data_IF_549312331053
#
_entry.id   IF_549312331053
#
_cell.length_a   1.000
_cell.length_b   1.000
_cell.length_c   1.000
_cell.angle_alpha   90.00
_cell.angle_beta   90.00
_cell.angle_gamma   90.00
#
_symmetry.space_group_name_H-M   'P 1'
#
loop_
_entity.id
_entity.type
_entity.pdbx_description
1 polymer ?
#
# COMPACT_ATOMS: atom_id res chain seq x y z
N UNK A 1 45.46 -0.02 -5.66
CA UNK A 1 44.57 -0.81 -6.70
C UNK A 1 43.99 -0.35 -7.23
N UNK A 2 43.53 -0.57 -8.42
CA UNK A 2 42.93 0.35 -9.56
C UNK A 2 41.21 -0.10 -9.31
N UNK A 3 40.80 1.66 -9.65
CA UNK A 3 39.59 1.47 -9.78
C UNK A 3 39.08 1.12 -11.25
N UNK A 4 37.75 0.32 -10.58
CA UNK A 4 36.72 -0.15 -12.44
C UNK A 4 35.63 0.09 -11.97
N UNK A 5 35.26 1.44 -12.59
CA UNK A 5 34.05 1.85 -12.69
C UNK A 5 33.06 0.50 -13.63
N UNK A 6 32.06 0.11 -13.46
CA UNK A 6 30.73 -0.70 -14.29
C UNK A 6 30.03 0.29 -14.41
N UNK A 7 29.97 0.78 -15.46
CA UNK A 7 28.67 1.03 -15.83
C UNK A 7 27.66 0.00 -16.59
N UNK A 8 26.65 -0.25 -16.13
CA UNK A 8 25.84 -0.75 -16.54
C UNK A 8 24.21 -0.34 -17.12
N UNK A 9 24.10 0.16 -18.25
CA UNK A 9 23.23 0.71 -18.64
C UNK A 9 22.32 0.09 -18.28
N UNK A 10 21.05 0.19 -17.42
CA UNK A 10 19.79 -0.12 -17.46
C UNK A 10 19.42 1.54 -17.81
N UNK A 11 18.44 0.86 -19.15
CA UNK A 11 17.66 2.27 -19.98
C UNK A 11 16.53 2.57 -18.73
N UNK A 12 16.60 4.04 -18.77
CA UNK A 12 15.48 5.23 -17.95
C UNK A 12 14.44 4.69 -18.91
N UNK A 13 13.22 3.92 -18.68
CA UNK A 13 11.99 3.42 -19.89
C UNK A 13 11.17 4.92 -20.06
N UNK A 14 11.24 4.93 -21.16
CA UNK A 14 10.43 6.08 -21.91
C UNK A 14 9.48 6.72 -21.24
N UNK A 15 9.51 8.00 -20.56
CA UNK A 15 8.46 8.81 -19.92
C UNK A 15 7.48 8.57 -20.34
N UNK A 16 6.59 7.29 -19.80
CA UNK A 16 4.96 7.32 -19.89
C UNK A 16 4.86 8.86 -19.69
N UNK A 17 4.00 9.45 -20.57
CA UNK A 17 4.15 10.64 -20.55
C UNK A 17 3.45 11.92 -19.10
N UNK A 18 4.58 12.14 -18.69
CA UNK A 18 4.11 12.64 -17.13
C UNK A 18 3.74 13.87 -17.05
N UNK A 19 2.35 13.88 -16.30
CA UNK A 19 1.94 14.69 -16.38
C UNK A 19 3.07 15.92 -15.62
N UNK A 20 2.93 17.46 -16.28
CA UNK A 20 4.11 18.49 -15.04
C UNK A 20 2.94 18.48 -13.85
N UNK A 21 3.95 18.41 -13.24
CA UNK A 21 3.45 18.84 -11.49
C UNK A 21 2.81 19.73 -11.36
N UNK A 22 1.90 19.93 -10.79
CA UNK A 22 0.67 21.16 -10.57
C UNK A 22 1.39 22.57 -10.24
N UNK A 23 1.73 23.24 -10.86
CA UNK A 23 2.47 24.80 -10.62
C UNK A 23 1.65 25.39 -9.52
N UNK A 24 -0.07 24.92 -9.21
CA UNK A 24 -0.56 25.89 -8.10
C UNK A 24 -1.07 25.08 -7.25
N UNK A 25 -1.28 26.08 -6.29
CA UNK A 25 -1.60 25.27 -4.85
C UNK A 25 -3.19 25.15 -4.83
N UNK A 26 -3.63 24.23 -4.45
CA UNK A 26 -5.12 23.68 -4.49
C UNK A 26 -5.49 24.47 -3.81
N UNK A 27 -6.97 24.84 -4.28
CA UNK A 27 -7.99 26.18 -3.61
C UNK A 27 -8.09 25.08 -2.09
N UNK A 28 -8.18 25.24 -0.76
CA UNK A 28 -8.09 25.19 0.53
C UNK A 28 -7.35 23.95 0.82
N UNK A 29 -6.09 24.07 0.22
CA UNK A 29 -5.02 22.50 0.40
C UNK A 29 -5.03 22.19 2.23
N UNK A 30 -4.92 23.54 2.87
CA UNK A 30 -4.61 23.34 4.38
C UNK A 30 -5.82 22.97 5.07
N UNK A 31 -7.32 23.72 5.22
CA UNK A 31 -8.34 23.08 5.50
C UNK A 31 -8.77 21.47 5.12
N UNK A 32 -8.12 20.72 3.58
CA UNK A 32 -8.30 19.73 3.64
C UNK A 32 -7.24 18.53 4.22
N UNK A 33 -5.76 19.29 4.43
CA UNK A 33 -4.93 18.22 5.16
C UNK A 33 -5.33 18.21 6.48
N UNK A 34 -5.82 19.24 7.34
CA UNK A 34 -6.32 19.29 8.53
C UNK A 34 -7.36 18.54 8.86
N UNK A 35 -8.44 18.78 7.94
CA UNK A 35 -9.74 18.08 8.17
C UNK A 35 -9.56 16.54 8.50
N UNK A 36 -8.86 15.71 7.42
CA UNK A 36 -8.23 14.25 7.14
C UNK A 36 -7.07 13.77 7.89
N UNK A 37 -6.57 14.62 8.81
CA UNK A 37 -5.36 13.84 9.13
C UNK A 37 -5.33 12.74 10.22
N UNK A 38 -4.52 11.91 9.86
CA UNK A 38 -4.99 10.41 9.98
C UNK A 38 -4.98 10.23 11.80
N UNK A 39 -5.53 10.02 12.23
CA UNK A 39 -5.69 9.18 13.53
C UNK A 39 -4.60 8.08 13.93
N UNK A 40 -4.12 7.91 14.35
CA UNK A 40 -2.63 7.08 14.74
C UNK A 40 -2.67 5.82 15.58
N UNK A 41 -3.01 4.77 15.52
CA UNK A 41 -3.20 3.85 16.65
C UNK A 41 -1.05 3.38 16.75
N UNK A 42 -0.60 3.76 17.45
CA UNK A 42 1.21 3.76 17.91
C UNK A 42 1.08 2.83 19.02
N UNK A 43 2.48 2.24 18.65
CA UNK A 43 2.69 0.99 20.27
C UNK A 43 3.11 1.86 20.74
N UNK A 44 2.95 1.66 22.12
CA UNK A 44 4.02 2.72 23.20
C UNK A 44 5.08 2.71 23.32
N UNK A 45 5.59 1.30 22.91
CA UNK A 45 7.11 0.91 23.15
C UNK A 45 7.56 1.10 21.83
N UNK A 46 7.30 2.31 20.77
CA UNK A 46 7.82 2.37 19.79
C UNK A 46 7.44 3.85 19.45
N UNK A 47 8.04 4.23 17.94
CA UNK A 47 8.13 5.53 17.64
C UNK A 47 7.77 5.99 17.22
N UNK A 48 6.89 7.56 17.02
CA UNK A 48 6.17 8.22 16.41
C UNK A 48 6.49 8.68 15.63
N UNK A 49 5.72 9.23 14.62
CA UNK A 49 6.03 10.29 13.15
C UNK A 49 6.24 11.64 13.72
N UNK A 50 8.03 11.58 13.45
CA UNK A 50 8.18 13.12 13.51
C UNK A 50 8.77 13.89 12.46
N UNK A 51 9.22 15.15 12.78
CA UNK A 51 9.53 16.48 11.85
C UNK A 51 10.72 15.87 11.27
N UNK A 52 11.87 16.53 10.25
CA UNK A 52 12.81 15.57 9.60
C UNK A 52 13.84 16.18 10.86
N UNK A 53 13.98 17.18 11.08
CA UNK A 53 14.36 17.66 11.97
C UNK A 53 15.15 16.72 13.10
N UNK A 54 14.15 15.63 13.48
CA UNK A 54 14.77 15.29 14.36
C UNK A 54 16.01 14.30 13.91
N UNK A 55 15.89 14.09 12.80
CA UNK A 55 16.96 13.40 11.98
C UNK A 55 18.13 13.53 11.51
N UNK A 56 18.00 14.99 10.84
CA UNK A 56 18.80 15.91 10.24
C UNK A 56 19.95 16.57 11.10
N UNK A 57 19.11 17.03 12.87
CA UNK A 57 19.87 17.07 13.90
C UNK A 57 21.06 15.86 14.52
N UNK A 58 20.76 14.67 13.94
CA UNK A 58 21.59 13.78 14.51
C UNK A 58 22.71 13.21 13.28
N UNK A 59 21.99 13.18 12.15
CA UNK A 59 22.46 12.36 10.69
C UNK A 59 24.09 13.70 10.47
N UNK A 60 24.42 12.69 9.86
CA UNK A 60 25.77 12.61 9.20
C UNK A 60 25.43 12.61 7.49
N UNK A 61 25.86 13.91 7.09
CA UNK A 61 25.43 13.50 5.70
C UNK A 61 26.80 13.48 4.63
N UNK A 62 26.85 12.46 4.04
CA UNK A 62 27.67 11.98 2.68
C UNK A 62 27.49 11.94 0.82
N UNK A 63 28.16 12.84 0.70
CA UNK A 63 28.01 12.86 -0.79
C UNK A 63 29.55 13.04 -1.11
N UNK A 64 29.46 13.57 -2.76
CA UNK A 64 30.75 13.53 -3.47
C UNK A 64 30.92 15.04 -3.87
N UNK A 65 32.30 14.94 -3.71
CA UNK A 65 33.17 16.19 -4.18
C UNK A 65 34.20 15.94 -4.75
N UNK A 66 33.78 16.60 -6.24
CA UNK A 66 34.75 16.02 -6.71
C UNK A 66 34.36 14.01 -7.69
N UNK A 67 35.73 13.38 -6.98
CA UNK A 67 36.02 12.12 -7.15
C UNK A 67 36.01 11.65 -6.00
N UNK A 68 36.12 12.65 -4.73
CA UNK A 68 36.22 12.29 -3.54
C UNK A 68 34.99 11.86 -2.57
N UNK A 69 34.82 10.94 -1.94
CA UNK A 69 33.46 11.02 -0.82
C UNK A 69 33.75 12.30 0.33
N UNK A 70 32.82 12.99 0.60
CA UNK A 70 33.05 13.90 1.45
C UNK A 70 31.92 13.46 2.89
N UNK A 71 31.75 14.18 3.78
CA UNK A 71 30.84 13.96 4.95
C UNK A 71 30.36 15.27 5.65
N UNK A 72 29.40 15.96 5.96
CA UNK A 72 29.16 17.22 6.75
C UNK A 72 27.83 16.90 7.75
N UNK A 73 28.54 17.35 9.00
CA UNK A 73 27.76 17.43 9.69
C UNK A 73 27.68 19.14 10.73
N UNK A 74 26.57 19.54 11.06
CA UNK A 74 25.24 19.20 11.34
C UNK A 74 24.89 19.11 9.62
N UNK A 75 23.56 18.40 9.70
CA UNK A 75 23.21 19.11 7.99
C UNK A 75 21.80 20.06 8.41
N UNK A 76 21.86 20.71 7.09
CA UNK A 76 21.17 21.89 7.04
C UNK A 76 19.76 21.50 6.03
N UNK A 77 19.02 21.58 5.53
CA UNK A 77 17.43 21.45 4.68
C UNK A 77 18.24 22.14 3.31
N UNK A 78 19.09 23.66 4.08
CA UNK A 78 19.27 24.16 2.36
C UNK A 78 20.84 23.34 1.66
N UNK A 79 21.25 22.71 2.58
CA UNK A 79 22.48 21.87 2.09
C UNK A 79 21.90 20.87 1.20
N UNK A 80 20.69 20.56 1.62
CA UNK A 80 20.37 18.91 0.68
C UNK A 80 19.63 19.52 -0.38
N UNK A 81 19.16 20.94 -0.33
CA UNK A 81 18.89 21.44 -2.11
C UNK A 81 19.92 21.31 -2.73
N UNK A 82 21.25 21.87 -2.27
CA UNK A 82 22.18 22.53 -3.05
C UNK A 82 22.80 20.75 -3.94
N UNK A 83 22.59 19.31 -3.27
CA UNK A 83 22.61 17.91 -3.74
C UNK A 83 21.75 17.62 -4.87
N UNK A 84 20.85 18.49 -4.85
CA UNK A 84 19.11 18.50 -5.84
C UNK A 84 20.22 17.21 -7.03
N UNK A 85 20.95 17.38 -7.40
CA UNK A 85 21.67 16.30 -8.43
C UNK A 85 22.47 15.10 -8.13
N UNK A 86 22.18 14.87 -7.17
CA UNK A 86 23.50 13.89 -6.61
C UNK A 86 22.98 12.41 -5.94
N UNK A 87 21.88 12.02 -6.15
CA UNK A 87 21.34 10.35 -6.09
C UNK A 87 21.90 9.31 -5.22
N UNK A 88 23.52 9.46 -5.18
CA UNK A 88 24.37 8.82 -4.60
C UNK A 88 24.02 9.69 -3.17
N UNK A 89 24.28 10.90 -3.27
CA UNK A 89 24.18 11.16 -1.28
C UNK A 89 23.07 10.42 -0.35
N UNK A 90 23.84 10.51 0.58
CA UNK A 90 23.20 9.39 1.89
C UNK A 90 23.31 10.38 3.28
N UNK A 91 22.23 10.45 4.08
CA UNK A 91 22.39 11.03 5.40
C UNK A 91 22.49 9.03 6.19
N UNK A 92 23.16 9.76 6.69
CA UNK A 92 23.79 7.89 8.19
C UNK A 92 23.60 8.48 9.36
N UNK A 93 23.03 7.49 10.52
CA UNK A 93 23.00 8.21 11.91
C UNK A 93 24.06 7.43 12.61
N UNK A 94 24.95 7.99 13.75
CA UNK A 94 26.32 7.61 14.20
C UNK A 94 26.32 5.88 14.63
N UNK A 95 24.92 5.28 15.18
CA UNK A 95 25.20 4.01 15.90
C UNK A 95 24.87 3.76 14.35
N UNK A 96 25.57 2.41 14.46
CA UNK A 96 24.81 1.20 13.02
C UNK A 96 24.29 0.83 12.94
N UNK A 97 23.03 0.79 11.71
CA UNK A 97 22.08 0.24 11.10
C UNK A 97 21.59 -0.60 11.82
N UNK A 98 22.37 -1.61 12.44
CA UNK A 98 21.88 -3.14 13.07
C UNK A 98 22.00 -3.00 14.42
N UNK A 99 22.34 -2.39 15.07
CA UNK A 99 22.84 -1.71 16.87
C UNK A 99 21.23 -1.21 16.45
N UNK A 100 19.97 -1.66 16.81
CA UNK A 100 18.59 -1.45 17.32
C UNK A 100 17.96 -1.00 18.13
N UNK A 101 19.20 -1.46 19.37
CA UNK A 101 18.75 -0.94 20.94
C UNK A 101 19.58 0.56 20.58
N UNK A 102 20.68 0.97 20.42
CA UNK A 102 21.83 2.08 20.01
C UNK A 102 20.94 2.45 19.53
N UNK A 103 20.23 2.65 18.39
CA UNK A 103 19.09 3.45 16.98
C UNK A 103 18.12 3.73 18.31
N UNK A 104 17.21 3.06 18.84
CA UNK A 104 16.33 3.30 19.71
C UNK A 104 16.46 3.70 20.54
N UNK A 105 18.18 4.33 20.99
CA UNK A 105 18.14 4.58 22.91
C UNK A 105 18.45 6.40 21.94
N UNK A 106 18.81 6.32 20.47
CA UNK A 106 19.36 7.85 20.22
C UNK A 106 18.31 8.50 19.50
N UNK A 107 16.67 8.04 19.27
CA UNK A 107 15.91 8.32 19.18
C UNK A 107 14.60 8.72 20.61
N UNK A 108 14.88 8.05 21.29
CA UNK A 108 14.15 8.20 23.22
C UNK A 108 15.34 9.36 23.98
N UNK A 109 16.25 9.27 23.85
CA UNK A 109 17.15 10.59 24.35
C UNK A 109 17.09 11.88 23.67
N UNK A 110 16.85 11.68 22.19
CA UNK A 110 16.72 13.39 21.80
C UNK A 110 15.23 13.52 21.56
N UNK A 111 14.57 12.94 21.37
CA UNK A 111 12.90 13.17 22.02
C UNK A 111 12.60 13.98 23.37
N UNK A 112 13.28 12.92 24.32
CA UNK A 112 13.48 13.25 26.08
C UNK A 112 14.19 14.63 25.93
N UNK A 113 15.29 15.08 25.10
CA UNK A 113 15.94 16.10 25.50
C UNK A 113 15.30 17.22 24.98
N UNK A 114 13.99 17.17 24.04
CA UNK A 114 13.38 18.16 23.31
C UNK A 114 12.55 18.72 24.37
N UNK A 115 13.19 20.61 25.39
CA UNK A 115 11.91 21.14 25.47
C UNK A 115 11.47 22.27 24.75
N UNK A 116 11.65 22.19 22.82
CA UNK A 116 10.74 23.55 22.31
C UNK A 116 10.17 23.06 21.42
N UNK A 117 9.83 21.64 21.16
CA UNK A 117 8.62 20.96 21.03
C UNK A 117 8.83 20.88 19.43
N UNK A 118 10.26 21.26 18.76
CA UNK A 118 10.90 21.01 17.64
C UNK A 118 10.57 19.75 17.16
N UNK A 119 10.63 18.69 17.61
CA UNK A 119 9.95 17.31 17.41
C UNK A 119 8.79 16.64 17.30
N UNK A 120 7.77 17.82 17.49
CA UNK A 120 6.50 16.88 17.70
C UNK A 120 6.10 16.31 16.37
N UNK A 121 5.56 15.35 17.15
CA UNK A 121 4.45 14.23 16.52
C UNK A 121 3.66 15.10 14.80
N UNK A 122 4.43 14.71 13.97
CA UNK A 122 3.99 15.24 12.53
C UNK A 122 3.63 14.13 11.34
N UNK A 123 2.72 15.16 10.51
CA UNK A 123 2.50 14.11 9.38
C UNK A 123 2.77 15.41 8.32
N UNK A 124 3.34 15.18 7.08
CA UNK A 124 3.62 15.79 6.05
C UNK A 124 2.48 16.00 5.50
N UNK A 125 1.61 17.13 5.14
CA UNK A 125 0.59 16.60 3.88
C UNK A 125 1.30 17.56 2.69
N UNK A 126 0.64 17.19 1.09
CA UNK A 126 0.44 17.07 -0.01
C UNK A 126 -1.12 17.09 -0.41
N UNK A 127 -1.15 18.35 -1.01
CA UNK A 127 -2.62 17.75 -2.10
C UNK A 127 -2.80 18.17 -3.60
N UNK A 128 -3.17 17.48 -3.86
CA UNK A 128 -3.35 17.46 -5.19
C UNK A 128 -4.71 17.60 -5.64
N UNK A 129 -5.04 18.77 -6.49
CA UNK A 129 -6.37 18.93 -7.41
C UNK A 129 -6.34 18.65 -8.59
N UNK A 130 -7.38 18.59 -9.10
CA UNK A 130 -7.34 18.03 -10.67
C UNK A 130 -6.60 16.83 -10.90
N UNK A 131 -6.50 16.20 -9.96
CA UNK A 131 -6.26 14.39 -10.56
C UNK A 131 -6.66 14.02 -11.29
N UNK A 132 -5.95 13.43 -11.97
CA UNK A 132 -6.70 12.45 -13.33
C UNK A 132 -6.02 10.88 -13.43
N UNK A 133 -6.72 10.10 -14.19
CA UNK A 133 -5.87 9.27 -14.66
C UNK A 133 -7.10 8.07 -15.06
N UNK A 134 -6.53 6.93 -16.26
CA UNK A 134 -7.44 6.01 -16.82
C UNK A 134 -8.80 5.32 -15.71
N UNK A 135 -9.95 6.03 -15.67
CA UNK A 135 -11.05 5.91 -14.95
C UNK A 135 -11.54 6.87 -13.67
N UNK A 136 -10.51 7.71 -13.32
CA UNK A 136 -10.63 9.07 -12.25
C UNK A 136 -10.37 10.45 -13.38
N UNK A 137 -11.10 11.07 -13.10
CA UNK A 137 -11.09 12.52 -13.64
C UNK A 137 -11.55 13.39 -12.39
N UNK A 138 -10.70 14.58 -12.21
CA UNK A 138 -10.81 15.63 -11.60
C UNK A 138 -11.03 15.57 -10.09
N UNK A 139 -10.46 14.40 -9.27
CA UNK A 139 -10.25 14.26 -8.56
C UNK A 139 -9.43 14.92 -7.08
N UNK A 140 -9.12 14.98 -5.72
CA UNK A 140 -8.26 15.54 -5.23
C UNK A 140 -8.02 14.99 -4.73
N UNK A 141 -6.53 14.12 -4.39
CA UNK A 141 -5.68 13.47 -3.17
C UNK A 141 -4.78 14.21 -2.09
N UNK A 142 -5.50 13.67 -1.32
CA UNK A 142 -4.62 14.24 0.29
C UNK A 142 -3.82 13.16 0.62
N UNK A 143 -2.26 13.55 0.41
CA UNK A 143 -1.74 12.83 0.85
C UNK A 143 -0.79 13.36 2.24
N UNK A 144 -0.59 12.53 2.88
CA UNK A 144 -0.31 12.40 4.78
C UNK A 144 1.43 11.55 4.24
N UNK A 145 2.21 12.21 4.41
CA UNK A 145 3.67 11.64 4.68
C UNK A 145 4.35 11.41 6.02
N UNK A 146 4.53 10.19 6.19
CA UNK A 146 4.73 10.15 8.21
C UNK A 146 6.37 9.83 7.47
N UNK A 147 7.34 10.44 9.03
CA UNK A 147 8.56 10.02 8.76
C UNK A 147 8.91 9.46 10.18
N UNK A 148 9.63 8.43 10.22
CA UNK A 148 9.89 7.93 11.53
C UNK A 148 12.09 7.61 11.25
N UNK A 149 12.50 7.61 12.36
CA UNK A 149 13.87 7.97 12.28
C UNK A 149 14.67 6.74 12.37
N UNK A 150 13.90 5.82 12.37
CA UNK A 150 14.60 4.28 11.86
C UNK A 150 13.80 3.50 11.87
N UNK A 151 13.95 2.69 11.17
CA UNK A 151 12.75 1.25 10.51
C UNK A 151 13.67 0.16 11.68
N UNK A 152 12.85 -0.52 12.33
CA UNK A 152 13.34 -1.84 13.05
C UNK A 152 12.48 -3.23 12.82
N UNK A 153 11.60 -3.51 11.65
CA UNK A 153 10.93 -4.29 10.81
C UNK A 153 12.25 -5.26 10.71
N UNK A 154 11.31 -6.35 9.69
CA UNK A 154 12.27 -7.60 9.21
C UNK A 154 13.63 -6.72 7.84
N UNK A 155 13.10 -5.33 7.43
CA UNK A 155 14.21 -4.87 6.64
C UNK A 155 14.52 -3.63 6.89
N UNK A 156 15.34 -3.95 8.40
CA UNK A 156 16.07 -2.41 9.20
C UNK A 156 17.15 -1.70 8.31
N UNK A 157 16.39 -0.59 8.48
CA UNK A 157 17.01 0.78 7.98
C UNK A 157 16.78 2.25 8.80
N UNK A 158 17.72 3.25 8.96
CA UNK A 158 18.14 4.48 9.35
C UNK A 158 16.66 5.20 8.19
N UNK A 159 16.03 6.23 8.91
CA UNK A 159 14.79 6.70 8.01
C UNK A 159 14.03 6.34 7.32
N UNK A 160 12.53 6.74 7.78
CA UNK A 160 11.30 5.93 7.41
C UNK A 160 10.67 6.52 6.76
N UNK A 161 9.60 6.12 5.23
CA UNK A 161 8.76 7.15 4.70
C UNK A 161 7.42 6.21 4.15
N UNK A 162 6.72 6.82 4.77
CA UNK A 162 5.31 6.00 5.31
C UNK A 162 4.31 7.11 4.73
N UNK A 163 3.58 6.51 3.79
CA UNK A 163 2.41 6.99 2.81
C UNK A 163 0.85 6.70 3.30
N UNK A 164 0.26 7.73 3.50
CA UNK A 164 -1.56 7.91 3.88
C UNK A 164 -1.76 8.30 2.63
N UNK A 165 -2.86 8.03 1.14
CA UNK A 165 -3.36 9.11 0.65
C UNK A 165 -5.13 8.71 0.66
N UNK A 166 -5.80 9.90 0.69
CA UNK A 166 -6.87 9.52 0.96
C UNK A 166 -7.36 10.42 -0.33
N UNK A 167 -8.30 9.73 -1.35
CA UNK A 167 -8.88 10.35 -2.43
C UNK A 167 -10.41 10.89 -2.44
N UNK A 168 -10.31 12.08 -3.00
CA UNK A 168 -11.91 12.77 -2.79
C UNK A 168 -12.65 13.08 -4.38
N UNK A 169 -13.60 12.51 -4.65
CA UNK A 169 -14.18 13.19 -5.67
C UNK A 169 -14.59 13.90 -6.11
N UNK A 170 -14.51 14.11 -7.42
CA UNK A 170 -15.13 15.98 -7.79
C UNK A 170 -15.89 16.63 -7.15
N UNK A 171 -16.96 15.89 -6.34
CA UNK A 171 -17.56 16.63 -5.54
C UNK A 171 -17.09 16.81 -4.45
N UNK A 172 -15.89 16.48 -4.09
CA UNK A 172 -15.08 17.18 -2.58
C UNK A 172 -15.75 15.84 -1.41
N UNK A 173 -16.01 15.11 -1.87
CA UNK A 173 -16.79 13.87 -0.66
C UNK A 173 -15.56 12.84 -1.11
N UNK A 174 -15.22 12.40 0.41
CA UNK A 174 -14.44 11.13 0.14
C UNK A 174 -14.59 9.73 -0.30
N UNK A 175 -13.82 9.42 -1.29
CA UNK A 175 -14.20 7.93 -1.71
C UNK A 175 -13.69 6.42 -1.17
N UNK A 176 -12.10 7.00 -1.09
CA UNK A 176 -11.72 5.63 -0.70
C UNK A 176 -9.77 6.14 -0.51
N UNK A 177 -9.43 5.32 0.51
CA UNK A 177 -8.18 5.71 1.20
C UNK A 177 -7.18 4.49 0.63
N UNK A 178 -5.98 5.03 0.56
CA UNK A 178 -4.77 3.95 0.09
C UNK A 178 -3.38 4.18 1.34
N UNK A 179 -3.17 3.27 1.72
CA UNK A 179 -2.04 2.71 2.89
C UNK A 179 -0.94 2.42 3.04
N UNK A 180 0.25 3.03 2.78
CA UNK A 180 1.16 2.37 2.08
C UNK A 180 1.96 1.02 3.25
N UNK A 181 2.58 -0.11 3.10
CA UNK A 181 2.68 -1.33 3.67
C UNK A 181 4.26 -1.69 2.70
N UNK A 182 5.40 -1.06 3.26
CA UNK A 182 6.43 -1.44 3.20
C UNK A 182 6.67 -1.25 1.54
N UNK A 183 7.30 -1.96 0.37
CA UNK A 183 7.06 -1.08 -0.94
C UNK A 183 5.56 -1.59 -1.43
N UNK A 184 4.81 -2.17 -1.02
CA UNK A 184 3.15 -2.28 -1.85
C UNK A 184 1.99 -1.23 -1.06
N UNK A 185 0.83 -1.02 -0.92
CA UNK A 185 -0.16 -0.71 -0.52
C UNK A 185 -1.33 -1.37 -0.38
N UNK A 186 -2.13 -1.21 0.54
CA UNK A 186 -3.52 -1.46 0.14
C UNK A 186 -4.84 -0.44 0.12
N UNK A 187 -5.97 -0.69 -0.30
CA UNK A 187 -6.72 0.61 0.38
C UNK A 187 -8.25 0.16 0.23
N UNK A 188 -8.99 1.12 0.82
CA UNK A 188 -10.35 0.68 1.39
C UNK A 188 -11.57 2.04 1.21
N UNK A 189 -12.66 1.18 0.48
CA UNK A 189 -13.84 2.68 0.35
C UNK A 189 -14.05 3.07 1.73
N UNK A 190 -13.68 4.62 1.64
CA UNK A 190 -14.25 5.53 2.56
C UNK A 190 -15.40 4.86 3.74
N UNK A 191 -16.19 4.63 2.97
CA UNK A 191 -17.41 4.32 3.76
C UNK A 191 -17.66 2.64 4.36
N UNK A 192 -16.32 2.32 4.50
CA UNK A 192 -15.89 0.95 5.05
C UNK A 192 -14.71 1.16 6.15
N UNK A 193 -14.71 2.44 6.50
CA UNK A 193 -13.13 2.68 7.39
C UNK A 193 -13.90 3.36 8.44
N UNK A 194 -13.12 3.43 9.29
CA UNK A 194 -13.16 3.61 10.76
C UNK A 194 -13.04 5.10 10.61
N UNK A 195 -13.02 6.28 10.82
CA UNK A 195 -12.89 7.44 10.61
C UNK A 195 -13.05 8.47 12.49
N UNK A 196 -12.69 8.76 13.39
CA UNK A 196 -12.60 9.74 13.81
C UNK A 196 -13.35 10.78 13.60
N UNK A 197 -14.81 11.15 14.46
CA UNK A 197 -15.00 12.54 13.87
C UNK A 197 -14.56 13.60 15.00
N UNK A 198 -14.61 15.09 14.51
CA UNK A 198 -14.05 16.30 15.59
C UNK A 198 -14.71 17.34 14.89
N UNK A 199 -15.01 18.29 16.31
CA UNK A 199 -15.12 19.66 15.58
C UNK A 199 -14.11 20.23 15.99
N UNK A 200 -13.45 20.97 14.89
CA UNK A 200 -12.76 21.98 15.85
C UNK A 200 -13.13 23.33 15.93
N UNK A 201 -12.17 24.13 16.48
CA UNK A 201 -12.33 25.29 17.00
C UNK A 201 -13.52 26.16 16.40
N UNK A 202 -13.24 25.87 15.28
CA UNK A 202 -13.92 26.86 14.22
C UNK A 202 -15.03 26.31 13.61
N UNK A 203 -15.51 25.03 14.00
CA UNK A 203 -16.94 24.62 14.30
C UNK A 203 -16.61 23.88 12.64
N UNK A 204 -16.02 23.23 12.56
CA UNK A 204 -15.71 22.43 11.36
C UNK A 204 -15.19 21.21 11.72
N UNK A 205 -16.71 20.39 10.65
CA UNK A 205 -16.09 18.78 11.16
C UNK A 205 -14.92 18.51 10.18
N UNK A 206 -13.87 17.54 11.53
CA UNK A 206 -12.52 17.25 10.83
C UNK A 206 -13.05 15.49 11.27
N UNK A 207 -12.65 14.38 10.14
CA UNK A 207 -12.99 13.31 10.05
C UNK A 207 -11.58 12.49 9.37
N UNK A 208 -10.86 12.06 10.33
CA UNK A 208 -9.46 11.44 10.81
C UNK A 208 -10.02 9.86 10.83
N UNK A 209 -8.99 9.55 9.64
CA UNK A 209 -9.39 8.03 9.45
C UNK A 209 -8.58 6.86 10.48
N UNK A 210 -8.99 6.63 11.03
CA UNK A 210 -7.81 5.42 11.55
C UNK A 210 -6.94 4.52 10.85
N UNK A 211 -5.74 5.04 11.64
CA UNK A 211 -4.25 4.28 10.85
C UNK A 211 -4.07 3.09 12.03
N UNK A 212 -3.43 2.01 11.70
CA UNK A 212 -2.96 0.99 12.65
C UNK A 212 -1.69 0.75 12.22
N UNK A 213 -0.33 1.65 12.78
CA UNK A 213 0.92 1.30 12.18
C UNK A 213 1.24 0.22 13.21
N UNK A 214 2.07 -0.69 12.21
CA UNK A 214 2.89 -2.22 12.33
C UNK A 214 4.53 -1.20 13.30
N UNK A 215 4.50 -2.04 14.37
CA UNK A 215 5.28 -1.65 15.39
C UNK A 215 6.65 -2.21 14.55
N UNK A 216 7.62 -1.31 14.97
CA UNK A 216 9.20 -1.33 13.83
C UNK A 216 8.91 -1.15 12.57
N UNK A 217 8.35 -1.39 11.78
CA UNK A 217 7.87 -1.19 10.12
C UNK A 217 7.35 -0.41 9.89
N UNK A 218 6.55 0.36 10.55
CA UNK A 218 5.77 1.41 10.59
C UNK A 218 4.91 1.43 9.16
N UNK A 219 4.66 -0.02 8.58
CA UNK A 219 3.51 0.13 7.19
C UNK A 219 1.85 0.16 8.36
N UNK A 220 1.23 0.98 7.14
CA UNK A 220 -0.03 1.36 7.72
C UNK A 220 -1.50 0.52 7.22
N UNK A 221 -2.00 0.44 7.97
CA UNK A 221 -3.09 -0.78 8.45
C UNK A 221 -4.61 0.06 8.57
N UNK A 222 -5.99 -0.75 7.35
CA UNK A 222 -6.73 -0.17 8.07
C UNK A 222 -7.78 -0.41 9.28
N UNK A 223 -7.34 -1.58 9.80
CA UNK A 223 -7.97 -2.30 11.46
C UNK A 223 -6.39 -3.07 11.84
N UNK A 224 -7.05 -3.38 13.24
CA UNK A 224 -6.49 -4.05 14.00
C UNK A 224 -6.20 -5.81 13.45
N UNK A 225 -5.44 -6.96 13.97
CA UNK A 225 -5.61 -7.71 13.29
C UNK A 225 -4.52 -8.59 14.26
N UNK A 226 -5.48 -9.31 15.79
CA UNK A 226 -4.55 -10.37 16.61
C UNK A 226 -3.19 -10.79 16.47
N UNK A 227 -3.33 -11.60 15.20
CA UNK A 227 -1.97 -12.31 14.24
C UNK A 227 -1.21 -11.85 13.94
N UNK A 228 -1.33 -9.96 13.46
CA UNK A 228 -0.51 -9.33 12.66
C UNK A 228 -0.97 -9.12 11.21
N UNK A 229 0.54 -8.96 10.38
CA UNK A 229 -0.02 -8.69 8.83
C UNK A 229 0.96 -9.13 7.97
N UNK A 230 1.64 -10.32 7.59
CA UNK A 230 2.53 -11.10 7.46
C UNK A 230 3.82 -11.35 7.82
N UNK A 231 4.12 -11.17 8.92
CA UNK A 231 5.19 -10.46 9.76
C UNK A 231 5.04 -8.99 10.71
N UNK A 232 3.97 -8.28 10.55
CA UNK A 232 4.05 -6.92 11.14
C UNK A 232 2.88 -7.25 12.21
N UNK A 233 3.32 -6.48 13.39
CA UNK A 233 2.87 -6.44 14.76
C UNK A 233 1.45 -5.08 14.41
N UNK A 234 0.52 -4.97 14.79
CA UNK A 234 -0.38 -3.90 15.01
C UNK A 234 -1.06 -3.95 16.42
N UNK A 235 -0.82 -2.96 16.86
CA UNK A 235 -1.76 -3.10 18.72
C UNK A 235 -2.80 -2.73 18.55
N UNK A 236 -3.59 -3.45 19.49
CA UNK A 236 -5.16 -3.17 19.91
C UNK A 236 -5.07 -2.13 21.06
N UNK A 237 -5.74 -1.15 20.39
CA UNK A 237 -5.70 0.03 21.34
C UNK A 237 -7.04 1.18 20.83
N UNK A 238 -7.35 1.71 21.56
CA UNK A 238 -8.33 2.96 21.74
C UNK A 238 -8.19 4.25 21.69
N UNK A 239 -6.42 4.21 21.81
CA UNK A 239 -5.61 5.56 21.96
C UNK A 239 -5.46 5.90 20.23
N UNK A 240 -5.62 7.09 20.17
CA UNK A 240 -4.99 7.46 18.33
C UNK A 240 -4.70 8.55 18.47
N UNK A 241 -3.43 9.11 18.28
CA UNK A 241 -2.55 10.07 18.03
C UNK A 241 -2.73 11.01 16.77
N UNK A 242 -3.63 12.11 16.82
CA UNK A 242 -3.91 12.96 15.53
C UNK A 242 -2.30 13.62 15.68
N UNK A 243 -1.53 13.77 14.33
CA UNK A 243 -0.25 14.25 14.42
C UNK A 243 -0.64 15.72 13.95
N UNK A 244 0.40 16.66 14.26
CA UNK A 244 0.50 18.06 13.55
C UNK A 244 0.74 17.90 11.98
N UNK A 245 0.28 18.35 11.37
CA UNK A 245 0.10 18.79 9.72
C UNK A 245 0.82 20.01 9.70
N UNK A 246 2.00 19.55 8.83
CA UNK A 246 2.51 20.70 8.07
C UNK A 246 2.53 20.13 6.68
N UNK A 247 1.88 21.03 6.00
CA UNK A 247 1.94 21.33 4.35
C UNK A 247 3.26 21.38 3.86
N UNK A 248 3.11 20.32 3.32
CA UNK A 248 4.48 20.87 2.42
C UNK A 248 4.15 21.46 0.67
N UNK A 249 4.70 22.47 1.04
CA UNK A 249 5.05 23.46 -0.54
C UNK A 249 4.67 22.25 -1.84
N UNK A 250 4.55 23.18 -2.78
CA UNK A 250 5.31 22.45 -4.26
C UNK A 250 6.68 22.35 -4.74
N UNK A 251 7.34 21.78 -4.90
CA UNK A 251 8.52 21.82 -4.85
C UNK A 251 9.66 22.71 -5.57
N UNK A 252 8.98 23.32 -6.84
CA UNK A 252 9.52 24.37 -7.15
C UNK A 252 9.10 25.72 -5.82
N UNK A 253 8.53 25.94 -5.22
CA UNK A 253 8.00 27.23 -4.13
C UNK A 253 8.77 26.44 -2.93
N UNK A 254 9.63 25.19 -2.55
CA UNK A 254 9.94 24.82 -1.50
C UNK A 254 11.44 25.25 -1.27
N UNK A 255 11.19 26.29 -0.18
CA UNK A 255 12.12 27.41 0.76
C UNK A 255 12.93 26.45 0.99
N UNK A 256 14.32 26.89 0.59
CA UNK A 256 15.67 26.10 1.16
C UNK A 256 15.96 26.09 2.53
N UNK A 257 15.88 26.95 3.11
CA UNK A 257 15.98 26.85 4.74
C UNK A 257 14.93 25.85 5.61
N UNK A 258 13.73 25.32 4.76
CA UNK A 258 12.55 25.06 5.76
C UNK A 258 12.37 23.50 4.84
N UNK A 259 12.31 23.74 3.34
CA UNK A 259 11.87 22.50 2.99
C UNK A 259 13.40 22.30 2.27
N UNK A 260 14.23 22.68 1.74
CA UNK A 260 15.28 22.29 1.12
C UNK A 260 15.57 20.76 0.79
N UNK A 261 15.05 19.86 1.83
CA UNK A 261 15.34 18.63 2.23
C UNK A 261 13.96 18.15 1.29
N UNK A 262 13.34 18.24 0.96
CA UNK A 262 12.35 17.73 -0.17
C UNK A 262 12.75 17.84 -1.80
N UNK A 263 13.77 18.50 -1.82
CA UNK A 263 14.62 18.32 -2.99
C UNK A 263 15.84 17.00 -3.35
N UNK A 264 15.92 16.42 -1.84
CA UNK A 264 16.81 15.75 -1.99
C UNK A 264 16.70 14.48 -2.41
N UNK A 265 17.57 14.15 -3.83
CA UNK A 265 17.52 12.10 -3.96
C UNK A 265 18.04 11.73 -3.71
N UNK A 266 18.66 11.65 -2.29
CA UNK A 266 19.65 10.55 -2.02
C UNK A 266 18.65 9.71 -0.81
N UNK A 267 19.50 8.76 -0.32
CA UNK A 267 18.75 8.21 0.90
C UNK A 267 18.88 8.98 2.06
N UNK A 268 17.81 8.29 2.92
CA UNK A 268 17.42 9.29 4.40
C UNK A 268 18.42 7.89 4.90
N UNK A 269 19.26 7.24 5.09
CA UNK A 269 19.94 6.52 5.89
C UNK A 269 20.79 5.75 5.49
N UNK A 270 21.83 4.76 5.73
CA UNK A 270 23.03 4.75 5.44
C UNK A 270 22.62 3.77 4.47
N UNK A 271 24.26 4.01 3.06
CA UNK A 271 23.84 2.85 2.30
C UNK A 271 24.31 1.11 2.35
N UNK A 272 24.01 0.33 2.59
CA UNK A 272 24.05 -1.26 2.59
C UNK A 272 25.34 -1.41 1.89
N UNK A 273 26.31 -2.39 3.00
CA UNK A 273 27.74 -2.76 2.31
C UNK A 273 27.09 -3.87 1.24
N UNK A 274 28.15 -3.81 0.29
CA UNK A 274 27.99 -4.53 -1.15
C UNK A 274 27.96 -6.64 -0.51
N UNK A 275 26.99 -7.50 -0.76
CA UNK A 275 26.73 -8.57 -0.54
C UNK A 275 25.24 -8.77 0.78
N UNK A 276 24.76 -7.82 0.71
CA UNK A 276 23.08 -8.18 1.77
C UNK A 276 22.53 -8.82 0.16
N UNK A 277 22.09 -9.84 0.95
CA UNK A 277 20.59 -10.26 -0.40
C UNK A 277 19.16 -9.36 -0.93
N UNK A 278 19.17 -8.44 -0.17
CA UNK A 278 18.52 -7.34 -0.31
C UNK A 278 18.56 -5.24 -0.13
N UNK A 279 19.95 -5.61 -0.77
CA UNK A 279 20.78 -3.97 -0.86
C UNK A 279 19.45 -2.67 -0.97
N UNK A 280 18.17 -3.35 -1.81
CA UNK A 280 16.79 -2.58 -2.08
C UNK A 280 16.33 -2.02 -0.46
N UNK A 281 15.87 -3.21 0.17
CA UNK A 281 14.84 -2.82 1.29
C UNK A 281 15.87 -2.86 2.57
N UNK A 282 16.99 -2.96 2.95
CA UNK A 282 17.48 -2.64 4.70
C UNK A 282 18.47 -1.27 3.93
N UNK A 283 18.45 -0.88 2.62
CA UNK A 283 18.89 0.97 2.39
C UNK A 283 18.15 2.20 2.82
N UNK A 284 17.97 2.94 3.37
CA UNK A 284 17.36 4.12 4.10
C UNK A 284 16.59 4.61 2.84
N UNK A 285 15.23 4.90 2.71
CA UNK A 285 14.13 5.47 1.90
C UNK A 285 14.58 6.73 1.08
N UNK A 286 14.27 7.07 -0.29
CA UNK A 286 14.68 8.00 -0.84
C UNK A 286 13.26 8.95 -0.31
N UNK A 287 13.29 10.26 -0.17
CA UNK A 287 12.44 11.75 0.02
C UNK A 287 11.12 11.71 -0.89
N UNK A 288 9.93 12.08 -0.36
CA UNK A 288 8.73 11.89 -0.99
C UNK A 288 9.05 12.38 -2.35
N UNK A 289 9.50 13.20 -3.07
CA UNK A 289 9.42 13.06 -4.56
C UNK A 289 9.98 12.24 -4.87
N UNK A 290 10.57 11.88 -4.75
CA UNK A 290 11.59 10.92 -5.34
C UNK A 290 11.40 9.28 -4.86
N UNK A 291 10.32 9.12 -3.91
CA UNK A 291 9.57 7.97 -3.60
C UNK A 291 8.80 6.95 -4.86
N UNK A 292 9.06 5.68 -5.34
CA UNK A 292 8.62 4.84 -6.21
C UNK A 292 8.92 5.51 -7.31
N UNK A 293 10.41 6.12 -7.68
CA UNK A 293 10.32 7.03 -8.46
C UNK A 293 9.77 8.04 -8.91
N UNK A 294 9.80 8.64 -7.75
CA UNK A 294 8.41 9.86 -7.82
C UNK A 294 7.06 9.35 -8.39
N UNK A 295 7.00 8.34 -8.88
CA UNK A 295 5.70 7.62 -8.54
C UNK A 295 4.36 8.29 -7.88
N UNK A 296 5.28 8.11 -6.80
CA UNK A 296 3.97 8.43 -5.36
C UNK A 296 3.60 9.65 -5.33
N UNK A 297 4.52 10.99 -5.90
CA UNK A 297 4.47 12.50 -5.46
C UNK A 297 3.56 12.75 -6.80
N UNK A 298 4.08 11.91 -8.23
CA UNK A 298 3.73 12.89 -9.12
C UNK A 298 2.35 12.28 -10.04
N UNK A 299 2.18 11.05 -9.83
CA UNK A 299 1.02 10.63 -10.39
C UNK A 299 0.42 9.56 -9.02
N UNK A 300 -0.35 10.42 -8.07
CA UNK A 300 -0.98 9.89 -6.60
C UNK A 300 -1.99 9.04 -7.16
N UNK A 301 -2.92 9.37 -8.07
CA UNK A 301 -3.68 8.19 -8.42
C UNK A 301 -3.48 6.79 -9.08
N UNK A 302 -2.40 6.99 -9.60
CA UNK A 302 -1.67 5.93 -10.15
C UNK A 302 -1.19 5.03 -9.31
N UNK A 303 -0.92 5.24 -8.07
CA UNK A 303 0.05 4.68 -7.15
C UNK A 303 -1.50 4.04 -6.33
N UNK A 304 -2.02 5.38 -5.48
CA UNK A 304 -2.75 4.60 -4.94
C UNK A 304 -4.55 4.40 -5.87
N UNK A 305 -4.38 4.99 -6.56
CA UNK A 305 -5.82 4.75 -7.36
C UNK A 305 -6.24 3.74 -8.15
N UNK A 306 -5.60 2.39 -7.86
CA UNK A 306 -5.42 1.41 -8.61
C UNK A 306 -6.68 0.30 -7.23
N UNK A 307 -7.50 0.23 -7.80
CA UNK A 307 -8.49 -0.61 -7.45
C UNK A 307 -7.76 -2.40 -8.02
N UNK A 308 -7.09 -2.53 -6.98
CA UNK A 308 -7.23 -3.88 -6.48
C UNK A 308 -6.57 -4.68 -7.88
N UNK A 309 -4.99 -4.13 -8.15
CA UNK A 309 -4.75 -4.99 -9.27
C UNK A 309 -4.33 -6.36 -8.92
N UNK A 310 -4.70 -7.38 -10.07
CA UNK A 310 -4.31 -8.78 -9.65
C UNK A 310 -3.09 -8.95 -9.22
N UNK A 311 -2.03 -8.52 -9.05
CA UNK A 311 -0.25 -8.65 -8.85
C UNK A 311 -0.33 -8.61 -7.75
N UNK A 312 -1.02 -7.71 -6.93
CA UNK A 312 -0.89 -7.52 -5.33
C UNK A 312 -1.52 -8.16 -4.48
N UNK A 313 -3.12 -8.76 -4.98
CA UNK A 313 -3.62 -9.91 -4.33
C UNK A 313 -2.61 -11.07 -4.52
N UNK A 314 -2.03 -11.90 -5.35
CA UNK A 314 -0.98 -12.94 -5.85
C UNK A 314 -0.22 -12.62 -4.78
N UNK A 315 0.60 -11.45 -4.52
CA UNK A 315 1.75 -11.35 -3.73
C UNK A 315 1.57 -11.28 -2.23
N UNK A 316 0.41 -11.22 -1.43
CA UNK A 316 0.37 -11.07 -0.28
C UNK A 316 -0.57 -12.15 0.24
N UNK A 317 -0.82 -13.34 -1.00
CA UNK A 317 -1.58 -14.54 -0.60
C UNK A 317 -3.19 -15.00 -0.27
N UNK A 318 -3.65 -13.44 -1.26
CA UNK A 318 -5.10 -13.47 -0.94
C UNK A 318 -5.65 -13.83 -1.73
N UNK A 319 -6.51 -14.49 -1.72
CA UNK A 319 -7.66 -15.31 -3.00
C UNK A 319 -8.71 -14.06 -3.40
N UNK A 320 -9.48 -13.79 -4.29
CA UNK A 320 -10.63 -13.07 -4.64
C UNK A 320 -11.48 -14.10 -5.28
N UNK A 321 -12.93 -13.58 -5.10
CA UNK A 321 -13.77 -14.04 -5.51
C UNK A 321 -14.37 -12.42 -6.13
N UNK A 322 -14.89 -12.81 -7.15
CA UNK A 322 -15.39 -11.35 -7.74
C UNK A 322 -16.73 -12.15 -8.25
N UNK A 323 -18.07 -11.39 -7.91
CA UNK A 323 -18.96 -11.99 -9.04
C UNK A 323 -20.00 -10.75 -9.48
N UNK A 324 -20.23 -10.37 -10.13
CA UNK A 324 -20.83 -9.39 -10.86
C UNK A 324 -22.45 -10.23 -11.43
N UNK A 325 -23.31 -10.03 -10.91
CA UNK A 325 -25.03 -10.10 -11.47
C UNK A 325 -25.56 -9.63 -10.00
N UNK A 326 -26.89 -10.17 -10.08
CA UNK A 326 -27.57 -9.99 -8.96
C UNK A 326 -27.81 -10.86 -7.82
N UNK A 327 -26.69 -12.45 -7.96
CA UNK A 327 -26.78 -13.65 -7.17
C UNK A 327 -25.66 -13.20 -5.84
N UNK A 328 -26.67 -13.38 -4.79
CA UNK A 328 -25.57 -13.54 -3.51
C UNK A 328 -24.21 -14.32 -3.47
N UNK A 329 -23.31 -14.07 -3.08
CA UNK A 329 -21.73 -14.88 -3.00
C UNK A 329 -21.62 -15.50 -1.52
N UNK A 330 -21.63 -16.66 -0.98
CA UNK A 330 -21.01 -17.46 -0.34
C UNK A 330 -19.95 -18.48 -0.06
N UNK A 331 -18.79 -18.13 0.78
CA UNK A 331 -17.58 -18.96 0.79
C UNK A 331 -17.72 -19.96 2.21
N UNK A 332 -17.62 -20.68 2.09
CA UNK A 332 -17.00 -21.84 2.90
C UNK A 332 -15.76 -22.79 3.06
N UNK A 333 -14.99 -22.27 4.31
CA UNK A 333 -14.19 -23.18 3.98
C UNK A 333 -13.77 -24.85 4.34
N UNK A 334 -12.71 -25.27 5.05
CA UNK A 334 -12.41 -26.66 4.81
C UNK A 334 -13.02 -27.43 6.16
N UNK A 335 -13.63 -26.25 7.23
CA UNK A 335 -14.28 -26.85 8.30
C UNK A 335 -15.40 -26.54 8.06
N UNK A 336 -16.35 -25.81 6.98
CA UNK A 336 -17.52 -25.72 6.54
C UNK A 336 -17.98 -24.00 7.38
N UNK A 337 -17.12 -23.67 8.00
CA UNK A 337 -17.49 -21.79 8.47
C UNK A 337 -17.77 -21.64 7.85
N UNK A 338 -18.81 -20.55 7.53
CA UNK A 338 -19.34 -19.36 6.41
C UNK A 338 -19.21 -18.02 6.70
N UNK A 339 -18.81 -17.67 5.70
CA UNK A 339 -19.15 -16.50 5.49
C UNK A 339 -19.60 -15.86 4.41
N UNK A 340 -20.89 -15.05 4.09
CA UNK A 340 -21.77 -14.94 3.11
C UNK A 340 -23.11 -13.97 3.91
N UNK A 341 -24.26 -13.40 3.21
CA UNK A 341 -25.43 -12.69 3.92
C UNK A 341 -25.98 -14.03 4.19
N UNK A 342 -26.86 -13.93 5.17
CA UNK A 342 -27.64 -14.67 5.86
C UNK A 342 -29.18 -13.78 5.50
N UNK A 343 -30.11 -14.65 5.55
CA UNK A 343 -31.73 -14.63 6.03
C UNK A 343 -31.76 -13.05 6.82
N UNK A 344 -32.23 -12.07 5.79
CA UNK A 344 -32.78 -10.95 6.64
C UNK A 344 -31.62 -9.96 6.29
N UNK A 345 -30.70 -9.89 5.29
CA UNK A 345 -29.39 -9.17 4.97
C UNK A 345 -28.59 -9.42 6.55
N UNK A 346 -28.26 -9.90 7.25
CA UNK A 346 -26.98 -9.91 7.82
C UNK A 346 -26.14 -10.36 7.25
N UNK A 347 -24.83 -9.76 7.60
CA UNK A 347 -23.47 -10.72 7.39
C UNK A 347 -22.86 -11.59 8.48
N UNK A 348 -22.95 -13.12 8.12
CA UNK A 348 -22.04 -14.17 8.66
C UNK A 348 -20.72 -14.09 8.50
N UNK A 349 -19.96 -14.46 9.25
CA UNK A 349 -18.15 -13.85 9.31
C UNK A 349 -17.78 -14.99 10.33
N UNK A 350 -18.11 -16.42 10.13
CA UNK A 350 -17.60 -17.73 10.83
C UNK A 350 -16.06 -17.97 10.28
N UNK A 351 -16.02 -17.65 8.94
CA UNK A 351 -14.50 -17.88 8.04
C UNK A 351 -13.32 -17.34 8.61
N UNK A 352 -12.44 -17.13 9.36
CA UNK A 352 -11.70 -16.20 10.22
C UNK A 352 -10.55 -15.85 8.79
N UNK A 353 -10.73 -14.22 8.99
CA UNK A 353 -10.19 -13.61 8.36
C UNK A 353 -10.79 -12.85 6.63
N UNK A 354 -11.96 -13.99 6.11
CA UNK A 354 -12.12 -13.80 5.33
C UNK A 354 -13.55 -12.38 5.82
N UNK A 355 -13.22 -11.49 4.18
CA UNK A 355 -14.27 -10.32 4.13
C UNK A 355 -14.78 -10.68 2.78
N UNK A 356 -16.58 -10.31 2.83
CA UNK A 356 -17.25 -10.47 2.11
C UNK A 356 -17.53 -8.73 1.82
N UNK A 357 -17.14 -8.47 0.42
CA UNK A 357 -17.81 -6.49 0.17
C UNK A 357 -18.17 -6.24 -0.78
N UNK A 358 -20.08 -5.92 -0.56
CA UNK A 358 -21.07 -5.39 -1.60
C UNK A 358 -21.40 -3.88 -1.24
N UNK A 359 -20.98 -3.03 -1.76
CA UNK A 359 -22.11 -1.88 -1.67
C UNK A 359 -23.39 -1.88 -1.35
N UNK A 360 -24.00 -1.49 -1.28
CA UNK A 360 -25.72 -1.54 -1.62
C UNK A 360 -25.92 -0.61 -2.63
N UNK A 361 -26.57 -1.79 -3.14
CA UNK A 361 -27.84 -0.91 -4.54
C UNK A 361 -26.15 -1.22 -5.57
N UNK A 362 -25.30 -2.36 -5.15
CA UNK A 362 -24.35 -2.96 -6.37
C UNK A 362 -24.74 -4.40 -6.61
N UNK A 363 -24.78 -4.50 -7.62
CA UNK A 363 -24.76 -6.37 -8.19
C UNK A 363 -23.17 -6.60 -8.38
N UNK A 364 -22.42 -5.92 -7.67
CA UNK A 364 -21.12 -6.50 -7.02
C UNK A 364 -20.47 -7.06 -5.89
N UNK A 365 -20.37 -8.11 -6.11
CA UNK A 365 -19.77 -8.89 -4.67
C UNK A 365 -18.24 -9.01 -4.72
N UNK A 366 -17.52 -9.01 -3.94
CA UNK A 366 -16.55 -9.55 -4.28
C UNK A 366 -15.83 -10.35 -2.38
N UNK A 367 -15.59 -11.38 -2.29
CA UNK A 367 -14.78 -12.26 -1.40
C UNK A 367 -13.53 -12.05 -1.09
N UNK A 368 -12.77 -11.68 -0.20
CA UNK A 368 -11.61 -11.70 -0.17
C UNK A 368 -11.19 -12.97 1.28
N UNK A 369 -10.07 -14.08 0.76
CA UNK A 369 -9.62 -14.82 1.30
C UNK A 369 -8.04 -15.09 1.70
N UNK A 370 -7.83 -14.19 2.61
CA UNK A 370 -6.47 -14.79 2.78
C UNK A 370 -6.02 -16.42 3.37
N UNK A 371 -4.93 -16.60 2.32
CA UNK A 371 -3.79 -18.25 2.78
C UNK A 371 -4.74 -18.99 1.84
N UNK A 372 -5.74 -19.01 1.39
CA UNK A 372 -6.26 -19.63 0.11
C UNK A 372 -5.72 -19.64 -1.10
N UNK A 373 -5.29 -21.32 -1.24
CA UNK A 373 -4.55 -22.24 -2.25
C UNK A 373 -5.19 -22.83 -2.84
N UNK A 374 -4.68 -23.34 -4.38
CA UNK A 374 -5.25 -24.24 -5.04
C UNK A 374 -6.27 -24.98 -4.68
N UNK A 375 -5.05 -25.57 -3.80
CA UNK A 375 -4.97 -27.01 -2.85
C UNK A 375 -6.18 -27.10 -2.15
N UNK A 376 -6.05 -25.85 -1.61
CA UNK A 376 -7.38 -25.67 -0.09
C UNK A 376 -8.52 -25.95 -0.42
N UNK A 377 -9.10 -27.16 0.70
CA UNK A 377 -10.19 -27.40 0.67
C UNK A 377 -11.30 -26.42 0.97
N UNK A 378 -12.41 -26.42 0.01
CA UNK A 378 -13.29 -25.27 0.70
C UNK A 378 -14.83 -25.23 -0.64
N UNK A 379 -15.70 -24.40 -0.68
CA UNK A 379 -16.35 -23.97 -1.52
C UNK A 379 -16.67 -22.67 -1.81
N UNK A 380 -17.50 -21.96 -3.06
CA UNK A 380 -17.95 -20.89 -3.26
C UNK A 380 -19.68 -21.54 -3.83
N UNK A 381 -20.41 -20.55 -3.27
CA UNK A 381 -21.99 -21.12 -3.53
C UNK A 381 -22.33 -19.76 -3.78
N UNK A 382 -23.31 -19.61 -4.68
CA UNK A 382 -23.88 -18.42 -5.68
C UNK A 382 -25.96 -18.97 -4.97
N UNK A 383 -26.19 -17.88 -4.52
CA UNK A 383 -27.33 -18.09 -4.33
C UNK A 383 -28.72 -16.94 -5.36
N UNK A 384 -29.57 -17.70 -5.88
CA UNK A 384 -30.55 -16.61 -6.93
C UNK A 384 -30.40 -15.55 -7.76
N UNK A 385 -31.08 -15.39 -8.80
CA UNK A 385 -30.85 -14.56 -9.43
C UNK A 385 -29.57 -14.69 -11.17
N UNK A 386 -29.48 -13.60 -11.65
CA UNK A 386 -28.22 -13.94 -12.56
C UNK A 386 -27.12 -13.74 -12.15
N UNK A 387 -26.23 -14.69 -12.89
CA UNK A 387 -24.49 -14.59 -12.66
C UNK A 387 -24.01 -13.76 -13.97
N UNK A 388 -23.69 -12.22 -14.24
CA UNK A 388 -23.15 -11.96 -15.18
C UNK A 388 -21.69 -12.84 -15.56
N UNK A 389 -21.09 -12.51 -14.50
CA UNK A 389 -19.51 -12.96 -14.43
C UNK A 389 -19.24 -13.94 -13.16
N UNK A 390 -18.60 -14.97 -12.66
CA UNK A 390 -17.73 -15.50 -11.62
C UNK A 390 -16.74 -15.07 -12.09
N UNK A 391 -15.54 -14.68 -10.83
CA UNK A 391 -13.88 -14.58 -11.39
C UNK A 391 -13.52 -14.86 -10.06
N UNK A 392 -13.17 -16.25 -9.94
CA UNK A 392 -11.83 -16.47 -8.41
C UNK A 392 -10.71 -16.80 -9.48
N UNK A 393 -9.65 -15.81 -8.25
CA UNK A 393 -8.30 -15.92 -8.27
C UNK A 393 -8.39 -16.18 -7.19
N UNK A 394 -6.88 -17.32 -7.08
CA UNK A 394 -5.79 -18.04 -6.28
C UNK A 394 -4.66 -17.90 -6.38
N UNK A 395 -4.26 -17.60 -5.18
CA UNK A 395 -2.59 -17.64 -5.29
C UNK A 395 -1.80 -18.62 -5.43
N UNK A 396 -0.80 -18.72 -6.40
CA UNK A 396 0.04 -20.05 -6.49
C UNK A 396 1.61 -20.02 -7.09
N UNK A 397 1.89 -19.68 -6.06
CA UNK A 397 3.70 -19.59 -6.05
C UNK A 397 4.05 -18.40 -6.78
N UNK A 398 3.06 -16.80 -6.78
CA UNK A 398 3.70 -15.62 -7.97
C UNK A 398 2.87 -16.02 -9.12
N UNK A 399 1.98 -16.95 -9.48
CA UNK A 399 1.43 -17.20 -10.42
C UNK A 399 -0.25 -17.08 -9.64
N UNK A 400 -1.28 -16.68 -10.94
CA UNK A 400 -2.80 -16.64 -10.19
C UNK A 400 -3.48 -17.95 -10.90
N UNK A 401 -3.71 -18.99 -9.94
CA UNK A 401 -4.90 -20.19 -10.41
C UNK A 401 -6.41 -19.44 -10.93
N UNK A 402 -6.67 -19.14 -11.87
CA UNK A 402 -8.46 -18.53 -12.43
C UNK A 402 -9.08 -19.33 -12.56
N UNK A 403 -9.90 -19.02 -12.35
CA UNK A 403 -11.55 -19.95 -12.78
C UNK A 403 -12.10 -18.79 -13.12
N UNK A 404 -12.78 -18.74 -14.33
CA UNK A 404 -13.84 -17.72 -14.71
C UNK A 404 -14.90 -18.67 -15.85
N UNK A 405 -16.14 -17.68 -15.23
CA UNK A 405 -17.75 -18.30 -15.49
C UNK A 405 -18.21 -17.08 -15.77
N UNK A 406 -19.09 -17.24 -17.14
CA UNK A 406 -20.07 -16.15 -17.88
C UNK A 406 -21.31 -16.72 -18.11
N UNK A 407 -22.63 -15.78 -17.80
CA UNK A 407 -23.47 -15.92 -17.84
C UNK A 407 -24.06 -17.13 -17.34
N UNK A 408 -24.26 -17.28 -15.93
CA UNK A 408 -25.01 -18.11 -15.22
C UNK A 408 -26.20 -17.59 -15.01
N UNK A 409 -27.31 -18.21 -15.35
CA UNK A 409 -28.84 -17.72 -14.91
C UNK A 409 -29.03 -18.99 -13.60
N UNK A 410 -29.48 -18.30 -12.53
CA UNK A 410 -30.65 -18.90 -11.51
C UNK A 410 -31.25 -18.70 -11.34
N UNK A 411 -32.39 -19.37 -11.21
CA UNK A 411 -33.81 -19.49 -10.59
C UNK A 411 -33.94 -17.92 -9.41
N UNK A 412 -34.99 -17.63 -9.03
CA UNK A 412 -35.32 -17.00 -7.84
C UNK A 412 -34.64 -17.72 -6.22
N UNK A 413 -35.04 -19.13 -6.26
CA UNK A 413 -34.39 -20.19 -5.22
C UNK A 413 -33.24 -21.01 -6.25
N UNK A 414 -32.74 -20.68 -7.22
CA UNK A 414 -31.40 -21.23 -7.62
C UNK A 414 -30.41 -21.05 -6.99
N UNK A 415 -29.20 -22.36 -7.35
CA UNK A 415 -27.81 -22.11 -6.69
C UNK A 415 -27.16 -22.69 -7.89
N UNK A 416 -25.89 -21.92 -7.14
CA UNK A 416 -24.44 -22.86 -7.85
C UNK A 416 -23.69 -23.27 -6.51
N UNK A 417 -22.22 -24.09 -6.84
CA UNK A 417 -21.48 -24.44 -6.12
C UNK A 417 -20.46 -24.76 -6.98
N UNK A 418 -19.25 -24.23 -6.53
CA UNK A 418 -17.91 -24.50 -7.31
C UNK A 418 -17.08 -24.79 -5.70
N UNK A 419 -16.59 -26.35 -5.92
CA UNK A 419 -15.90 -26.90 -5.20
C UNK A 419 -14.31 -26.96 -5.09
N UNK A 420 -13.42 -26.41 -4.71
CA UNK A 420 -12.48 -25.98 -4.40
C UNK A 420 -11.12 -27.13 -3.79
N UNK A 421 -10.18 -27.14 -4.10
CA UNK A 421 -9.04 -27.99 -3.55
C UNK A 421 -9.06 -29.13 -4.47
N UNK A 422 -9.96 -29.02 -5.53
CA UNK A 422 -9.59 -30.50 -6.36
C UNK A 422 -8.99 -29.72 -7.66
N UNK A 423 -8.49 -30.78 -8.33
CA UNK A 423 -7.81 -30.50 -9.59
C UNK A 423 -8.63 -30.36 -10.76
N UNK A 424 -9.98 -30.58 -11.01
CA UNK A 424 -10.60 -29.71 -12.00
C UNK A 424 -11.46 -29.09 -11.31
N UNK A 425 -11.86 -28.53 -10.63
CA UNK A 425 -13.09 -27.90 -10.63
C UNK A 425 -14.33 -27.17 -11.54
N UNK A 426 -15.47 -27.75 -11.13
CA UNK A 426 -16.32 -27.16 -11.81
C UNK A 426 -17.40 -26.36 -11.26
N UNK A 427 -18.07 -25.42 -12.24
CA UNK A 427 -19.31 -25.08 -11.22
C UNK A 427 -20.78 -25.71 -11.61
N UNK A 428 -21.01 -26.47 -10.71
CA UNK A 428 -22.03 -27.45 -10.68
C UNK A 428 -23.63 -26.19 -10.70
N UNK A 429 -25.04 -26.24 -10.79
CA UNK A 429 -25.99 -25.45 -11.35
C UNK A 429 -27.18 -26.10 -10.97
N UNK A 430 -27.88 -25.70 -9.96
CA UNK A 430 -28.68 -25.92 -9.56
C UNK A 430 -30.38 -25.21 -9.77
N UNK A 431 -30.50 -24.72 -11.15
CA UNK A 431 -31.10 -23.76 -11.68
C UNK A 431 -32.61 -23.42 -10.95
N UNK A 432 -33.25 -24.29 -10.82
CA UNK A 432 -35.02 -24.21 -9.99
C UNK A 432 -34.51 -24.35 -8.48
N UNK A 433 -33.71 -24.65 -8.10
CA UNK A 433 -33.73 -24.91 -6.22
C UNK A 433 -34.24 -26.26 -6.04
N UNK A 434 -34.35 -27.40 -6.81
CA UNK A 434 -34.95 -28.59 -6.22
C UNK A 434 -34.16 -29.13 -5.32
N UNK A 435 -33.13 -28.56 -5.67
CA UNK A 435 -31.54 -29.39 -4.68
C UNK A 435 -31.09 -30.87 -5.50
N UNK A 436 -31.12 -30.41 -7.13
CA UNK A 436 -30.37 -31.51 -7.24
C UNK A 436 -29.48 -30.81 -8.86
N UNK A 437 -28.25 -30.61 -8.42
CA UNK A 437 -27.37 -30.19 -9.82
C UNK A 437 -27.68 -30.53 -10.93
N UNK A 438 -28.40 -30.19 -12.05
CA UNK A 438 -28.75 -30.97 -13.15
C UNK A 438 -27.40 -30.26 -14.49
N UNK A 439 -26.60 -29.41 -13.90
CA UNK A 439 -25.68 -28.97 -14.88
C UNK A 439 -24.46 -28.72 -14.30
N UNK A 440 -22.97 -28.73 -15.01
CA UNK A 440 -22.05 -28.48 -14.43
C UNK A 440 -20.87 -27.49 -15.68
N UNK A 441 -20.63 -26.10 -15.46
CA UNK A 441 -19.74 -25.36 -16.04
C UNK A 441 -17.86 -25.88 -15.94
N UNK A 442 -17.32 -26.02 -16.76
CA UNK A 442 -16.08 -26.06 -16.87
C UNK A 442 -15.39 -24.59 -17.17
N UNK A 443 -14.39 -23.83 -16.22
CA UNK A 443 -14.16 -22.69 -16.00
C UNK A 443 -13.73 -22.11 -17.59
N UNK A 444 -13.75 -21.33 -18.17
CA UNK A 444 -13.96 -20.65 -19.50
C UNK A 444 -12.51 -20.12 -19.76
N UNK A 445 -11.73 -20.23 -18.79
CA UNK A 445 -9.63 -20.03 -18.90
C UNK A 445 -9.40 -21.79 -18.13
N UNK A 446 -8.33 -21.96 -18.80
CA UNK A 446 -7.47 -22.78 -18.17
C UNK A 446 -7.26 -22.32 -16.96
N UNK A 447 -7.09 -23.50 -15.56
CA UNK A 447 -6.64 -23.39 -14.96
C UNK A 447 -5.10 -22.92 -14.92
N UNK A 448 -4.84 -22.13 -14.86
CA UNK A 448 -3.15 -21.71 -14.57
C UNK A 448 -2.37 -20.80 -15.86
N UNK A 449 -3.22 -20.62 -16.38
CA UNK A 449 -2.99 -19.72 -17.86
C UNK A 449 -3.83 -18.29 -17.71
N UNK A 450 -3.06 -16.94 -17.91
CA UNK A 450 -3.33 -15.71 -17.86
C UNK A 450 -4.12 -15.58 -19.21
N UNK A 451 -5.01 -14.35 -18.45
CA UNK A 451 -5.92 -13.63 -19.60
C UNK A 451 -5.08 -12.95 -20.94
N UNK A 452 -5.58 -13.55 -22.10
CA UNK A 452 -5.31 -12.60 -22.69
C UNK A 452 -5.00 -11.15 -22.86
N UNK A 453 -3.74 -10.65 -22.98
CA UNK A 453 -3.81 -9.33 -22.62
C UNK A 453 -4.43 -8.24 -24.11
N UNK A 454 -5.40 -7.30 -23.44
CA UNK A 454 -6.36 -6.67 -24.45
C UNK A 454 -5.33 -6.13 -25.18
N UNK A 455 -5.21 -6.62 -26.77
CA UNK A 455 -4.70 -6.21 -27.74
C UNK A 455 -3.68 -4.89 -27.59
N UNK A 456 -2.27 -5.29 -28.01
CA UNK A 456 -1.59 -4.07 -28.55
C UNK A 456 -0.87 -4.96 -29.50
N UNK A 457 -0.43 -4.50 -30.65
CA UNK A 457 -0.04 -4.86 -31.92
C UNK A 457 1.12 -5.54 -31.76
N UNK A 458 1.47 -6.78 -32.46
CA UNK A 458 2.45 -7.63 -32.41
C UNK A 458 3.70 -7.16 -32.73
N UNK A 459 4.50 -7.14 -31.71
CA UNK A 459 6.01 -7.19 -32.45
C UNK A 459 7.08 -8.39 -31.84
N UNK A 460 7.75 -9.10 -32.84
CA UNK A 460 8.53 -10.61 -33.39
C UNK A 460 9.20 -10.65 -32.46
N UNK A 461 9.47 -11.83 -32.52
CA UNK A 461 9.99 -13.08 -31.46
C UNK A 461 11.94 -12.68 -31.78
N UNK A 462 12.15 -12.25 -30.46
CA UNK A 462 13.51 -12.49 -30.08
C UNK A 462 14.54 -11.42 -29.28
N UNK A 463 13.77 -11.86 -28.10
CA UNK A 463 14.80 -11.06 -26.94
C UNK A 463 14.42 -12.08 -25.70
N UNK A 464 15.41 -13.17 -25.60
CA UNK A 464 15.52 -13.36 -23.93
C UNK A 464 15.99 -12.84 -22.83
N UNK A 465 14.67 -12.61 -21.80
CA UNK A 465 14.94 -11.93 -20.72
C UNK A 465 15.59 -13.23 -19.80
N UNK A 466 16.97 -13.17 -19.18
CA UNK A 466 17.56 -13.64 -17.95
C UNK A 466 16.49 -13.21 -16.67
N UNK A 467 15.95 -13.99 -15.96
CA UNK A 467 15.00 -13.90 -14.20
C UNK A 467 14.64 -15.22 -14.11
N UNK A 468 15.86 -15.79 -13.55
CA UNK A 468 15.57 -16.60 -12.56
C UNK A 468 16.80 -16.60 -11.34
N UNK A 469 16.89 -16.92 -10.25
CA UNK A 469 17.62 -16.69 -9.41
C UNK A 469 17.12 -16.18 -8.17
N UNK A 470 16.30 -16.61 -7.04
CA UNK A 470 15.70 -16.50 -5.76
C UNK A 470 15.44 -17.79 -5.08
N UNK A 471 16.21 -18.68 -5.13
CA UNK A 471 15.47 -19.95 -4.21
C UNK A 471 15.97 -19.74 -2.65
N UNK A 472 14.80 -19.60 -2.01
CA UNK A 472 15.16 -19.77 -0.82
C UNK A 472 15.44 -20.84 0.71
N UNK A 473 16.46 -21.13 0.91
CA UNK A 473 16.48 -22.15 2.02
C UNK A 473 16.54 -22.23 3.33
N UNK A 474 15.62 -22.25 4.34
CA UNK A 474 15.37 -22.12 5.79
C UNK A 474 16.79 -22.68 6.48
N UNK A 475 17.59 -22.29 7.43
CA UNK A 475 18.22 -22.89 8.71
C UNK A 475 17.71 -23.98 9.26
N UNK A 476 18.99 -25.18 9.40
CA UNK A 476 18.31 -25.96 10.36
C UNK A 476 19.37 -25.80 11.70
#
# INVERSE_FOLDING_TARGET
MWWLWARDGGSVPPALAIQPLTTRACPDQERLARRYAPALALAPDDQAPRTVELFLDRAVLVYKDGDRAAQEAPVSPARLAQLANQPEAFLALPPPVDDAAAQRRLYEQTVAADRSGRYAVTAYASVHCDANTSGLAGHTVVQYWLFYMYNDGWNKHEGDWELIQIVLGPDGKPQFAAYAQHNSYTWRDWSEMLVEQRVNEQGELEEHPHVYVARGSHASYFQYAPGGYGGDVVVDTQEFVIPQVRLLPPPEQAEPATFGWLRFPGAWGSDVPPGNACRRCERGPVGPIFNSGGQKWRAPLTWGGRRLNRDDLLAHGIARVLVRGASTVHFYDAQGRHTGPLPGGRMERAAPGVAHLRRPGSDVHIVLIPGLTPTSPGRIELEGGTVGRLDVLIPDGGHGFRLQFDGVALGANGRARLVLGVAQPVLEIDADGDGRYERSLAPISPPGVPPPEGGVSQRRPGEVRTSDRCGWRPPG
#
